data_IF_712002572075
#
_entry.id   IF_712002572075
#
_cell.length_a   1.000
_cell.length_b   1.000
_cell.length_c   1.000
_cell.angle_alpha   90.00
_cell.angle_beta   90.00
_cell.angle_gamma   90.00
#
_symmetry.space_group_name_H-M   'P 1'
#
loop_
_entity.id
_entity.type
_entity.pdbx_description
1 polymer ?
#
# COMPACT_ATOMS: atom_id res chain seq x y z
N UNK A 1 -16.61 16.40 11.59
CA UNK A 1 -14.76 16.00 11.64
C UNK A 1 -14.40 14.71 11.35
N UNK A 2 -13.91 14.64 10.26
CA UNK A 2 -12.74 13.84 10.21
C UNK A 2 -11.70 13.91 10.97
N UNK A 3 -11.70 12.73 11.05
CA UNK A 3 -10.64 11.61 12.38
C UNK A 3 -9.62 11.68 11.56
N UNK A 4 -8.72 12.56 11.12
CA UNK A 4 -7.33 12.77 10.30
C UNK A 4 -6.53 11.84 11.39
N UNK A 5 -6.38 10.50 11.33
CA UNK A 5 -5.75 9.70 12.05
C UNK A 5 -4.19 9.84 11.42
N UNK A 6 -3.37 11.41 11.68
CA UNK A 6 -1.99 11.63 11.19
C UNK A 6 -1.40 9.68 11.15
N UNK A 7 -1.01 9.81 9.89
CA UNK A 7 -0.48 8.35 9.61
C UNK A 7 1.34 8.80 10.24
N UNK A 8 1.70 8.31 11.50
CA UNK A 8 3.08 7.81 11.67
C UNK A 8 3.90 6.97 11.41
N UNK A 9 5.04 7.39 11.28
CA UNK A 9 5.88 5.81 11.19
C UNK A 9 5.69 5.04 12.29
N UNK A 10 5.44 5.00 13.26
CA UNK A 10 5.45 4.13 14.20
C UNK A 10 4.11 2.98 13.40
N UNK A 11 2.60 4.05 13.00
CA UNK A 11 1.49 3.64 12.51
C UNK A 11 1.27 2.79 11.34
N UNK A 12 2.32 3.41 10.30
CA UNK A 12 2.49 2.87 9.28
C UNK A 12 3.16 1.69 9.08
N UNK A 13 4.20 1.39 9.82
CA UNK A 13 5.08 0.06 10.27
C UNK A 13 4.15 -1.08 10.82
N UNK A 14 3.31 -0.61 11.71
CA UNK A 14 2.36 -1.53 12.57
C UNK A 14 0.90 -2.28 11.59
N UNK A 15 0.61 -0.89 10.31
CA UNK A 15 -0.25 -1.19 9.53
C UNK A 15 0.26 -1.88 8.18
N UNK A 16 1.52 -1.64 8.10
CA UNK A 16 1.76 -2.33 6.71
C UNK A 16 2.18 -3.90 7.25
N UNK A 17 2.22 -3.80 8.06
CA UNK A 17 2.64 -5.31 8.80
C UNK A 17 1.35 -6.39 9.57
N UNK A 18 -0.08 -5.63 9.09
CA UNK A 18 -1.07 -6.43 9.57
C UNK A 18 -1.91 -7.17 8.14
N UNK A 19 -1.32 -8.15 7.33
CA UNK A 19 -2.19 -8.80 6.13
C UNK A 19 -3.77 -8.96 6.74
N UNK A 20 -4.69 -8.94 6.36
CA UNK A 20 -6.04 -9.13 6.46
C UNK A 20 -6.75 -8.11 7.73
N UNK A 21 -6.16 -7.36 7.82
CA UNK A 21 -6.81 -6.06 8.84
C UNK A 21 -7.42 -5.26 8.19
N UNK A 22 -8.88 -4.58 8.73
CA UNK A 22 -9.65 -3.49 8.43
C UNK A 22 -8.78 -2.49 7.65
N UNK A 23 -7.60 -2.53 8.98
CA UNK A 23 -6.40 -1.19 9.00
C UNK A 23 -5.23 -1.24 8.28
N UNK A 24 -5.14 -2.22 7.43
CA UNK A 24 -4.38 -2.94 6.57
C UNK A 24 -3.64 -1.47 5.47
N UNK A 25 -2.66 -1.46 5.47
CA UNK A 25 -1.88 -0.25 4.43
C UNK A 25 -1.18 -0.53 3.46
N UNK A 26 -1.32 -0.28 2.02
CA UNK A 26 -0.45 -0.37 1.29
C UNK A 26 0.46 0.36 0.51
N UNK A 27 1.51 0.16 0.09
CA UNK A 27 1.92 0.90 -0.44
C UNK A 27 1.86 0.53 -2.34
N UNK A 28 1.82 1.30 -2.81
CA UNK A 28 1.75 1.61 -4.37
C UNK A 28 3.01 2.26 -5.53
N UNK A 29 2.96 1.94 -6.20
CA UNK A 29 3.72 2.48 -7.70
C UNK A 29 2.99 2.95 -8.72
N UNK A 30 3.35 4.28 -9.34
CA UNK A 30 2.18 4.46 -10.68
C UNK A 30 2.42 3.97 -11.68
N UNK A 31 2.01 3.40 -12.56
CA UNK A 31 2.16 2.39 -13.57
C UNK A 31 3.27 2.88 -14.63
N UNK A 32 3.23 4.23 -14.84
CA UNK A 32 3.79 5.70 -15.50
C UNK A 32 4.43 6.20 -15.10
N UNK A 33 4.82 6.19 -13.86
CA UNK A 33 5.76 7.09 -13.02
C UNK A 33 6.47 6.08 -11.86
N UNK A 34 7.52 5.39 -12.13
CA UNK A 34 8.17 4.55 -11.13
C UNK A 34 8.06 5.22 -9.85
N UNK A 35 8.71 6.72 -9.87
CA UNK A 35 8.70 7.74 -8.36
C UNK A 35 8.28 8.18 -7.90
N UNK A 36 6.50 7.74 -8.31
CA UNK A 36 5.69 8.46 -8.10
C UNK A 36 4.93 7.14 -7.09
N UNK A 37 5.05 6.90 -5.77
CA UNK A 37 4.13 5.97 -4.66
C UNK A 37 3.26 6.81 -4.05
N UNK A 38 1.78 5.86 -4.17
CA UNK A 38 0.91 5.88 -3.42
C UNK A 38 0.51 5.14 -1.61
N UNK A 39 -0.19 5.56 -1.01
CA UNK A 39 -0.61 5.10 0.10
C UNK A 39 -1.78 4.59 -0.14
N UNK A 40 -2.44 3.36 -0.14
CA UNK A 40 -3.82 2.87 -0.14
C UNK A 40 -4.22 2.13 1.34
N UNK A 41 -5.49 2.33 1.56
CA UNK A 41 -5.95 2.45 2.82
C UNK A 41 -8.13 1.59 2.87
N UNK A 42 -8.14 1.19 3.25
CA UNK A 42 -9.53 0.69 2.67
C UNK A 42 -10.38 1.97 3.93
N UNK A 43 -11.32 2.31 3.22
CA UNK A 43 -12.17 3.89 2.87
C UNK A 43 -13.28 3.29 4.09
N UNK A 44 -13.60 2.04 3.88
CA UNK A 44 -14.83 1.55 4.30
C UNK A 44 -15.71 1.13 3.27
N UNK A 45 -16.82 0.78 3.18
CA UNK A 45 -17.99 1.03 2.40
C UNK A 45 -17.70 0.57 1.02
N UNK A 46 -16.97 -0.68 0.45
CA UNK A 46 -16.51 -0.95 -0.66
C UNK A 46 -15.47 0.50 -1.45
N UNK A 47 -15.15 1.08 -0.56
CA UNK A 47 -13.91 1.90 -1.05
C UNK A 47 -12.58 2.42 -0.80
N UNK A 48 -11.52 2.18 -1.54
CA UNK A 48 -10.13 2.62 -0.99
C UNK A 48 -10.00 4.24 -1.49
N UNK A 49 -9.55 4.70 0.01
CA UNK A 49 -8.87 5.62 -0.06
C UNK A 49 -6.77 5.44 -0.42
N UNK A 50 -6.90 6.02 -1.74
CA UNK A 50 -5.55 6.17 -2.26
C UNK A 50 -5.04 7.62 -2.30
N UNK A 51 -3.64 8.12 -1.91
CA UNK A 51 -3.05 9.24 -2.01
C UNK A 51 -1.47 9.08 -2.52
N UNK A 52 -1.66 10.43 -3.24
CA UNK A 52 0.34 10.62 -3.01
C UNK A 52 0.73 10.29 -1.73
N UNK A 53 2.07 9.30 -1.74
CA UNK A 53 2.80 9.42 -0.51
C UNK A 53 3.09 10.32 0.12
N UNK A 54 3.32 11.63 -0.86
CA UNK A 54 3.47 12.99 -0.80
C UNK A 54 2.39 13.64 -0.14
N UNK A 55 1.07 13.61 0.33
CA UNK A 55 0.51 13.43 1.15
C UNK A 55 0.45 13.30 2.69
N UNK A 56 1.36 12.49 2.85
CA UNK A 56 1.81 11.95 4.74
C UNK A 56 3.24 12.91 4.70
N UNK A 57 3.58 12.58 6.50
CA UNK A 57 4.59 12.96 6.85
C UNK A 57 5.93 12.51 5.96
N UNK A 58 7.06 13.28 5.47
CA UNK A 58 8.22 12.86 4.91
C UNK A 58 8.80 11.73 5.45
N UNK A 59 8.58 11.20 6.80
CA UNK A 59 9.02 9.88 7.53
C UNK A 59 8.18 8.47 6.89
N UNK A 60 7.19 8.57 6.47
CA UNK A 60 6.66 7.44 5.27
C UNK A 60 6.93 7.33 4.28
N UNK A 61 7.36 8.15 3.60
CA UNK A 61 7.83 8.05 1.79
C UNK A 61 9.23 7.23 2.71
N UNK A 62 10.10 7.86 4.00
CA UNK A 62 11.51 6.98 3.74
C UNK A 62 11.08 5.61 4.23
N UNK A 63 10.47 5.54 4.97
CA UNK A 63 10.21 4.13 5.99
C UNK A 63 9.28 3.41 4.42
N UNK A 64 8.60 3.83 3.58
CA UNK A 64 8.34 2.99 2.16
C UNK A 64 9.33 2.62 1.56
N UNK A 65 10.43 3.40 1.28
CA UNK A 65 11.92 3.26 0.27
C UNK A 65 12.17 2.25 0.95
N UNK A 66 12.60 2.66 2.03
CA UNK A 66 13.71 1.31 2.62
C UNK A 66 13.24 0.17 2.75
N UNK A 67 11.68 0.14 2.86
CA UNK A 67 11.41 -1.40 3.21
C UNK A 67 11.36 -2.11 1.98
N UNK A 68 11.28 -1.39 0.50
CA UNK A 68 11.46 -1.60 -0.99
C UNK A 68 12.86 -1.59 -1.61
N UNK A 69 13.67 -1.46 -0.57
CA UNK A 69 15.15 -1.48 -0.93
C UNK A 69 15.68 -2.67 -0.02
N UNK A 70 14.77 -2.99 1.14
CA UNK A 70 15.11 -4.16 1.94
C UNK A 70 14.53 -5.37 1.06
N UNK A 71 13.72 -5.12 0.49
CA UNK A 71 12.73 -6.41 -0.63
C UNK A 71 11.68 -6.91 0.65
N UNK A 72 11.53 -5.80 2.04
CA UNK A 72 10.25 -6.52 2.48
C UNK A 72 9.21 -6.15 1.74
N UNK A 73 9.03 -5.33 1.11
CA UNK A 73 8.01 -4.97 0.05
C UNK A 73 8.42 -5.38 -1.40
N UNK A 74 8.11 -6.13 -2.07
CA UNK A 74 8.41 -6.65 -3.53
C UNK A 74 7.15 -6.61 -4.67
N UNK A 75 6.71 -6.20 -5.61
CA UNK A 75 5.99 -6.41 -6.35
C UNK A 75 5.55 -7.63 -7.05
N UNK A 76 4.60 -8.36 -6.63
CA UNK A 76 4.54 -9.99 -7.38
C UNK A 76 4.32 -9.96 -8.89
N UNK A 77 5.12 -10.82 -9.40
CA UNK A 77 5.17 -11.27 -10.65
C UNK A 77 3.75 -10.95 -11.74
N UNK A 78 2.55 -11.91 -11.47
CA UNK A 78 0.87 -11.49 -11.67
C UNK A 78 0.72 -10.16 -11.32
N UNK A 79 0.91 -9.05 -10.21
CA UNK A 79 0.63 -8.30 -9.95
C UNK A 79 -0.09 -7.61 -10.94
N UNK A 80 -1.44 -7.09 -10.92
CA UNK A 80 -2.41 -6.78 -11.62
C UNK A 80 -2.19 -4.97 -11.37
N UNK A 81 -2.74 -4.10 -12.43
CA UNK A 81 -2.65 -2.50 -12.31
C UNK A 81 -3.58 -2.37 -11.54
N UNK A 82 -4.00 -1.81 -10.58
CA UNK A 82 -5.21 -1.32 -10.06
C UNK A 82 -5.39 0.15 -10.47
N UNK A 83 -6.70 1.13 -10.74
CA UNK A 83 -7.55 2.07 -11.31
C UNK A 83 -7.57 2.57 -9.82
N UNK A 84 -6.63 4.16 -9.60
CA UNK A 84 -6.50 4.95 -9.03
C UNK A 84 -7.08 6.37 -9.73
N UNK A 85 -8.03 6.93 -8.78
CA UNK A 85 -8.30 8.14 -9.80
C UNK A 85 -7.76 8.91 -10.41
N UNK A 86 -8.42 9.43 -11.07
CA UNK A 86 -7.59 10.63 -12.13
C UNK A 86 -7.06 9.92 -13.55
N UNK A 87 -7.18 8.71 -13.86
CA UNK A 87 -6.96 7.77 -14.96
C UNK A 87 -5.53 7.59 -15.16
N UNK A 88 -5.04 7.80 -13.41
CA UNK A 88 -4.00 6.50 -13.28
C UNK A 88 -4.12 4.98 -12.83
N UNK A 89 -3.07 4.51 -12.63
CA UNK A 89 -2.95 3.24 -12.18
C UNK A 89 -1.99 2.92 -11.22
N UNK A 90 -1.59 2.09 -10.21
CA UNK A 90 -0.94 1.64 -9.36
C UNK A 90 -0.90 0.22 -9.59
N UNK A 91 0.43 -0.35 -9.83
CA UNK A 91 0.86 -1.42 -8.88
C UNK A 91 1.33 -1.73 -7.41
N UNK A 92 0.42 -2.05 -6.53
CA UNK A 92 0.94 -2.37 -4.89
C UNK A 92 1.31 -3.35 -4.64
N UNK A 93 2.51 -3.60 -3.71
CA UNK A 93 3.18 -4.10 -3.25
C UNK A 93 3.01 -4.98 -2.17
N UNK A 94 3.34 -6.38 -2.27
CA UNK A 94 3.35 -7.58 -1.39
C UNK A 94 4.43 -7.73 -0.22
N UNK A 95 3.77 -7.93 1.02
CA UNK A 95 4.49 -7.57 2.37
C UNK A 95 5.26 -9.03 2.06
N UNK A 96 6.64 -9.21 1.87
CA UNK A 96 7.01 -10.78 2.30
C UNK A 96 6.74 -11.13 3.79
N UNK A 97 5.94 -12.11 3.59
CA UNK A 97 6.17 -12.96 4.84
C UNK A 97 7.18 -14.25 5.39
N UNK A 98 7.57 -14.10 6.17
CA UNK A 98 8.43 -15.01 7.03
C UNK A 98 8.15 -16.74 6.68
N UNK A 99 6.44 -16.93 6.63
CA UNK A 99 6.32 -17.78 6.44
C UNK A 99 5.90 -18.76 4.85
N UNK A 100 6.75 -19.93 4.64
CA UNK A 100 6.93 -20.24 3.19
C UNK A 100 5.74 -21.10 2.57
N UNK A 101 4.60 -20.80 3.47
CA UNK A 101 3.31 -21.54 3.39
C UNK A 101 2.70 -20.33 2.65
N UNK A 102 2.91 -20.41 1.12
CA UNK A 102 2.57 -19.22 -0.01
C UNK A 102 0.60 -19.14 0.26
N UNK A 103 0.29 -18.53 0.50
CA UNK A 103 -0.76 -18.07 0.41
C UNK A 103 -0.37 -16.33 -0.11
N UNK A 104 -0.15 -16.41 -1.39
CA UNK A 104 -0.27 -14.89 -2.39
C UNK A 104 -1.39 -14.07 -1.93
N UNK A 105 -1.22 -13.49 -0.95
CA UNK A 105 -2.69 -12.53 -0.56
C UNK A 105 -3.09 -11.98 -1.80
N UNK A 106 -3.98 -12.56 -2.48
CA UNK A 106 -4.06 -12.11 -3.90
C UNK A 106 -5.64 -10.88 -3.47
N UNK A 107 -5.37 -9.73 -3.51
CA UNK A 107 -6.61 -9.35 -3.81
C UNK A 107 -7.82 -9.72 -4.32
N UNK A 108 -8.74 -10.58 -4.11
CA UNK A 108 -10.13 -10.19 -4.54
C UNK A 108 -10.65 -9.05 -4.66
N UNK A 109 -11.09 -8.28 -5.31
CA UNK A 109 -11.70 -7.55 -6.04
C UNK A 109 -12.99 -8.24 -6.38
N UNK A 110 -14.39 -8.45 -5.65
CA UNK A 110 -15.30 -8.84 -6.16
C UNK A 110 -15.66 -7.55 -7.52
N UNK A 111 -16.02 -8.32 -8.96
CA UNK A 111 -16.07 -7.42 -9.82
C UNK A 111 -17.38 -6.86 -9.34
#
# INVERSE_FOLDING_TARGET
>A
MVINFMLTQESFIKRIKQPNSPSWLHVGVDTQDESQLYIAVNGGMNNINCAPIESYLAEINVCALAMIDEGELFLDKNAKPFRIDQGRSAYFYTLKTTDDSMKTFRYSFAN
#
